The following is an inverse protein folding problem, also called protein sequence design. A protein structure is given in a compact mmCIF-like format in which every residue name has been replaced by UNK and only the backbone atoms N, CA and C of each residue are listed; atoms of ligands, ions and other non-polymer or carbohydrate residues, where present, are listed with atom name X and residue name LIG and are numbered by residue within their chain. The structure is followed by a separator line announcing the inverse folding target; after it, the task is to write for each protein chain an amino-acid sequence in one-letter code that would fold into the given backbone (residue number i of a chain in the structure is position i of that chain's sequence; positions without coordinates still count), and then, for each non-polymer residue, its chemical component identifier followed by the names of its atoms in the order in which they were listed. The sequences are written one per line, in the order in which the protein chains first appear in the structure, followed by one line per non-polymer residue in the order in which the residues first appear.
data_IF_514197380062
#
_entry.id   IF_514197380062
#
_cell.length_a   1.000
_cell.length_b   1.000
_cell.length_c   1.000
_cell.angle_alpha   90.00
_cell.angle_beta   90.00
_cell.angle_gamma   90.00
#
_symmetry.space_group_name_H-M   'P 1'
#
loop_
_entity.id
_entity.type
_entity.pdbx_description
1 polymer ?
#
# COMPACT_ATOMS: atom_id res chain seq x y z
N UNK A 1 -7.37 10.90 -16.68
CA UNK A 1 -6.49 11.06 -15.21
C UNK A 1 -5.34 11.53 -15.78
N UNK A 2 -4.46 12.65 -15.29
CA UNK A 2 -3.69 13.72 -15.49
C UNK A 2 -2.42 12.38 -15.05
N UNK A 3 -1.43 12.56 -15.54
CA UNK A 3 -0.16 11.73 -15.44
C UNK A 3 1.11 12.90 -15.28
N UNK A 4 1.82 12.98 -13.93
CA UNK A 4 2.76 13.77 -14.34
C UNK A 4 3.67 12.97 -14.19
N UNK A 5 4.86 14.08 -14.65
CA UNK A 5 6.87 13.71 -14.05
C UNK A 5 7.27 14.75 -13.51
N UNK A 6 7.97 14.48 -12.34
CA UNK A 6 9.25 15.20 -11.24
C UNK A 6 10.43 14.77 -11.64
N UNK A 7 11.20 15.40 -12.34
CA UNK A 7 12.84 14.93 -11.98
C UNK A 7 13.31 15.41 -10.53
N UNK A 8 12.82 15.91 -9.57
CA UNK A 8 13.02 16.14 -8.49
C UNK A 8 12.25 15.95 -7.28
N UNK A 9 12.64 15.77 -5.81
CA UNK A 9 11.39 16.01 -4.61
C UNK A 9 10.74 17.40 -4.86
N UNK A 10 11.71 18.68 -4.79
CA UNK A 10 11.72 19.68 -4.74
C UNK A 10 10.65 20.56 -6.11
N UNK A 11 10.48 19.83 -7.01
CA UNK A 11 9.65 20.20 -8.06
C UNK A 11 8.38 19.13 -7.58
N UNK A 12 8.33 18.26 -7.19
CA UNK A 12 6.85 17.73 -6.49
C UNK A 12 6.38 18.37 -5.37
N UNK A 13 7.50 18.59 -3.97
CA UNK A 13 6.82 19.75 -3.36
C UNK A 13 6.50 21.12 -3.34
N UNK A 14 6.97 21.78 -4.46
CA UNK A 14 6.75 23.04 -4.99
C UNK A 14 5.10 22.50 -5.75
N UNK A 15 4.65 21.37 -6.33
CA UNK A 15 3.89 21.25 -7.46
C UNK A 15 2.07 20.82 -5.69
N UNK A 16 2.55 20.23 -4.93
CA UNK A 16 1.59 19.82 -3.93
C UNK A 16 1.74 21.36 -3.06
N UNK A 17 2.68 22.30 -2.57
CA UNK A 17 2.42 23.34 -2.21
C UNK A 17 1.32 24.36 -2.69
N UNK A 18 0.85 24.01 -4.19
CA UNK A 18 -0.14 24.72 -4.74
C UNK A 18 -1.54 24.15 -5.32
N UNK A 19 -1.71 22.71 -4.73
CA UNK A 19 -2.51 21.64 -5.11
C UNK A 19 -3.23 20.37 -4.35
N UNK A 20 -2.49 20.65 -2.98
CA UNK A 20 -2.13 19.72 -1.85
C UNK A 20 -4.05 19.68 -1.25
N UNK A 21 -4.86 21.06 -1.55
CA UNK A 21 -5.81 21.06 -1.14
C UNK A 21 -6.86 21.26 -2.08
N UNK A 22 -7.09 20.89 -3.44
CA UNK A 22 -7.58 20.88 -4.79
C UNK A 22 -7.33 19.83 -5.06
N UNK A 23 -6.41 19.03 -5.56
CA UNK A 23 -6.75 17.59 -5.88
C UNK A 23 -6.93 16.46 -4.92
N UNK A 24 -7.27 15.99 -5.77
CA UNK A 24 -8.09 14.51 -5.22
C UNK A 24 -7.16 13.24 -5.31
N UNK A 25 -6.34 13.78 -6.52
CA UNK A 25 -4.97 12.70 -6.39
C UNK A 25 -3.98 13.14 -8.13
N UNK A 26 -2.83 12.49 -7.20
CA UNK A 26 -1.99 12.29 -9.09
C UNK A 26 -1.51 11.43 -9.37
N UNK A 27 -0.92 10.97 -10.49
CA UNK A 27 -0.10 10.15 -11.05
C UNK A 27 1.03 10.47 -11.34
N UNK A 28 1.72 9.70 -10.87
CA UNK A 28 3.40 10.11 -11.07
C UNK A 28 4.17 9.07 -11.58
N UNK A 29 4.52 9.13 -12.80
CA UNK A 29 5.40 8.34 -13.88
C UNK A 29 6.73 8.44 -13.08
N UNK A 30 7.12 7.30 -12.55
CA UNK A 30 8.82 6.78 -12.06
C UNK A 30 9.44 5.89 -12.94
N UNK A 31 10.74 6.35 -13.08
CA UNK A 31 11.84 5.55 -13.78
C UNK A 31 12.31 4.27 -13.29
N UNK A 32 12.43 3.25 -13.70
CA UNK A 32 12.56 2.22 -12.87
C UNK A 32 14.66 2.10 -12.70
N UNK A 33 15.37 1.67 -11.77
CA UNK A 33 16.72 2.04 -11.35
C UNK A 33 16.70 0.70 -12.65
N UNK A 34 18.06 1.61 -13.65
CA UNK A 34 18.62 0.94 -14.70
C UNK A 34 18.30 1.37 -15.83
N UNK A 35 16.97 1.87 -15.79
CA UNK A 35 16.39 2.87 -16.99
C UNK A 35 17.27 3.86 -17.63
N UNK A 36 18.52 3.99 -17.02
CA UNK A 36 18.98 5.19 -17.76
C UNK A 36 18.79 6.34 -17.20
N UNK A 37 16.83 6.89 -16.90
CA UNK A 37 16.25 7.91 -17.19
C UNK A 37 16.34 8.83 -15.66
N UNK A 38 16.11 9.78 -15.46
CA UNK A 38 16.19 10.36 -14.19
C UNK A 38 14.18 10.75 -14.04
N UNK A 39 14.27 10.36 -12.91
CA UNK A 39 12.51 10.62 -12.14
C UNK A 39 13.29 10.70 -10.52
N UNK A 40 12.32 11.39 -9.58
CA UNK A 40 11.97 11.60 -8.60
C UNK A 40 11.88 9.72 -8.19
N UNK A 41 12.59 9.26 -7.05
CA UNK A 41 12.94 8.10 -6.68
C UNK A 41 11.01 7.64 -5.96
N UNK A 42 10.70 6.34 -5.98
CA UNK A 42 9.45 6.16 -4.61
C UNK A 42 9.52 6.86 -3.44
N UNK A 43 11.27 6.58 -2.93
CA UNK A 43 11.49 7.09 -1.38
C UNK A 43 11.24 8.85 -1.17
N UNK A 44 11.78 8.58 -1.84
CA UNK A 44 12.07 10.84 -2.13
C UNK A 44 10.12 11.25 -2.32
N UNK A 45 9.60 10.17 -3.00
CA UNK A 45 8.27 11.16 -3.09
C UNK A 45 7.16 10.24 -2.21
N UNK A 46 7.87 9.39 -1.54
CA UNK A 46 6.98 9.43 -0.16
C UNK A 46 7.38 9.82 1.28
N UNK A 47 8.48 10.59 1.10
CA UNK A 47 8.82 12.06 2.27
C UNK A 47 8.13 13.09 1.64
N UNK A 48 8.09 13.43 0.39
CA UNK A 48 7.41 14.55 0.28
C UNK A 48 5.77 14.66 0.26
N UNK A 49 5.30 13.33 -0.26
CA UNK A 49 3.80 13.48 0.24
C UNK A 49 3.33 13.17 1.70
N UNK A 50 4.11 12.92 2.35
CA UNK A 50 4.08 12.99 3.93
C UNK A 50 4.03 14.52 4.83
N UNK A 51 4.86 15.04 4.15
CA UNK A 51 4.94 16.55 4.46
C UNK A 51 3.39 17.25 4.31
N UNK A 52 3.03 17.10 3.30
CA UNK A 52 1.68 17.55 3.04
C UNK A 52 0.35 16.41 3.72
N UNK A 53 0.74 15.32 3.95
CA UNK A 53 -0.50 14.72 4.84
C UNK A 53 -1.08 13.84 3.37
N UNK A 54 -0.38 13.69 2.45
CA UNK A 54 -1.03 12.75 1.62
C UNK A 54 -0.24 11.28 1.73
N UNK A 55 -0.62 10.21 0.76
CA UNK A 55 -0.19 8.76 1.53
C UNK A 55 -0.06 8.16 -0.98
N UNK A 56 0.96 6.99 -0.42
CA UNK A 56 0.84 6.51 -1.72
C UNK A 56 -0.61 5.25 -1.74
N UNK A 57 -0.68 5.12 -2.90
CA UNK A 57 -1.85 4.34 -3.51
C UNK A 57 -1.62 3.36 -4.48
N UNK A 58 -1.83 3.32 -5.26
CA UNK A 58 -1.41 2.06 -6.30
C UNK A 58 -0.73 2.41 -7.45
N UNK A 59 -0.32 1.04 -7.92
CA UNK A 59 1.13 1.21 -8.23
C UNK A 59 0.86 0.61 -9.69
N UNK A 60 0.77 1.02 -10.97
CA UNK A 60 0.68 0.36 -12.42
C UNK A 60 2.08 0.34 -13.13
N UNK A 61 2.41 -1.04 -13.85
CA UNK A 61 3.09 -0.52 -14.87
C UNK A 61 2.61 0.26 -15.80
N UNK A 62 3.92 0.86 -16.69
CA UNK A 62 3.70 2.09 -17.61
C UNK A 62 4.15 1.47 -18.71
N UNK A 63 5.34 1.11 -18.98
CA UNK A 63 6.22 0.44 -19.93
C UNK A 63 7.55 -0.30 -19.26
N UNK A 64 8.37 -0.63 -20.11
CA UNK A 64 9.54 -1.26 -19.91
C UNK A 64 10.60 -0.71 -18.49
N UNK A 65 10.87 0.65 -18.56
CA UNK A 65 10.99 1.36 -18.18
C UNK A 65 10.83 2.45 -17.11
N UNK A 66 9.52 2.41 -16.84
CA UNK A 66 8.55 3.23 -16.02
C UNK A 66 7.53 2.53 -15.46
N UNK A 67 7.03 2.94 -14.21
CA UNK A 67 5.45 2.73 -13.49
C UNK A 67 4.73 4.08 -13.07
N UNK A 68 3.48 3.78 -13.05
CA UNK A 68 2.95 4.69 -12.25
C UNK A 68 2.73 4.50 -11.10
N UNK A 69 2.91 5.76 -10.18
CA UNK A 69 2.60 5.55 -8.65
C UNK A 69 1.78 6.58 -8.30
N UNK A 70 0.44 6.08 -7.64
CA UNK A 70 -0.63 7.03 -7.50
C UNK A 70 -0.12 7.78 -6.23
N UNK A 71 -0.80 8.60 -5.62
CA UNK A 71 -0.91 9.97 -4.75
C UNK A 71 -2.01 10.37 -4.31
N UNK A 72 -2.54 10.24 -3.07
CA UNK A 72 -3.61 11.10 -2.91
C UNK A 72 -4.04 11.79 -1.20
N UNK A 73 -4.42 12.78 -0.90
CA UNK A 73 -4.68 12.83 0.31
C UNK A 73 -5.45 11.84 1.34
N UNK A 74 -4.81 11.68 2.56
CA UNK A 74 -5.15 10.98 4.10
C UNK A 74 -6.65 11.23 4.00
N UNK A 75 -7.04 9.92 3.97
CA UNK A 75 -8.55 9.99 4.86
C UNK A 75 -8.81 9.48 5.96
N UNK A 76 -9.26 9.62 6.72
CA UNK A 76 -9.84 9.42 8.22
C UNK A 76 -9.85 7.67 8.39
N UNK A 77 -9.85 7.05 7.48
CA UNK A 77 -9.81 5.23 7.25
C UNK A 77 -8.36 5.31 6.74
N UNK A 78 -7.66 6.32 6.45
CA UNK A 78 -6.26 5.63 5.99
C UNK A 78 -5.20 4.98 6.72
N UNK A 79 -4.78 3.53 7.07
CA UNK A 79 -4.00 3.15 8.18
C UNK A 79 -2.88 3.98 7.85
N UNK A 80 -1.59 3.54 9.10
CA UNK A 80 -0.18 3.83 9.44
C UNK A 80 0.56 2.43 9.04
N UNK A 81 1.59 2.45 8.34
CA UNK A 81 2.59 1.47 8.48
C UNK A 81 4.05 1.96 9.12
N UNK A 82 4.60 1.38 9.85
CA UNK A 82 5.91 1.62 10.46
C UNK A 82 6.92 2.23 10.20
N UNK A 83 6.97 2.33 8.80
CA UNK A 83 7.81 2.68 7.89
C UNK A 83 7.27 4.46 7.34
N UNK A 84 6.16 4.35 7.75
CA UNK A 84 5.63 5.95 7.37
C UNK A 84 5.78 7.03 8.79
N UNK A 85 5.47 5.93 9.39
CA UNK A 85 5.45 6.21 11.21
C UNK A 85 6.90 6.80 11.09
N UNK A 86 8.29 6.05 10.99
CA UNK A 86 9.54 6.31 11.19
C UNK A 86 10.26 7.47 9.97
N UNK A 87 9.33 7.37 8.79
CA UNK A 87 9.76 8.28 7.86
C UNK A 87 9.10 10.23 8.47
N UNK A 88 8.00 9.85 8.66
CA UNK A 88 7.42 11.30 9.65
C UNK A 88 7.98 11.54 10.69
N UNK A 89 8.44 10.64 11.77
CA UNK A 89 9.29 11.30 12.78
C UNK A 89 10.45 11.97 12.12
N UNK A 90 11.38 11.02 11.26
CA UNK A 90 12.44 11.61 10.86
C UNK A 90 12.31 13.48 10.21
N UNK A 91 11.24 13.32 9.57
CA UNK A 91 10.79 14.50 8.59
C UNK A 91 10.55 15.72 9.91
N UNK A 92 9.70 15.40 11.10
CA UNK A 92 9.57 16.10 12.11
C UNK A 92 10.71 17.03 12.34
N UNK A 93 11.27 15.81 12.84
CA UNK A 93 13.31 16.21 13.46
C UNK A 93 13.75 16.86 12.46
N UNK A 94 13.60 16.87 10.98
CA UNK A 94 14.32 17.69 9.96
C UNK A 94 13.43 18.61 9.64
N UNK A 95 12.26 19.63 10.15
CA UNK A 95 12.08 20.46 10.38
C UNK A 95 10.64 20.63 8.78
N UNK A 96 10.85 19.36 7.93
CA UNK A 96 10.49 19.51 7.18
C UNK A 96 8.47 19.54 6.79
N UNK A 97 8.35 19.01 7.68
CA UNK A 97 6.68 18.49 7.93
C UNK A 97 6.07 20.27 7.35
N UNK A 98 4.71 20.27 7.12
CA UNK A 98 4.13 21.36 6.74
C UNK A 98 2.92 21.27 8.00
N UNK A 99 2.43 22.37 8.04
CA UNK A 99 0.89 21.92 9.42
C UNK A 99 -0.18 20.89 8.60
N UNK A 100 -0.56 20.63 7.07
CA UNK A 100 -1.13 19.58 6.14
C UNK A 100 -0.60 18.50 7.19
N UNK A 101 0.80 18.20 7.04
CA UNK A 101 1.03 16.83 7.34
C UNK A 101 1.22 16.35 9.00
N UNK A 102 1.21 17.75 9.69
CA UNK A 102 1.19 17.37 10.97
C UNK A 102 0.31 17.46 11.54
N UNK A 103 -1.22 17.93 10.89
CA UNK A 103 -2.45 17.43 11.18
C UNK A 103 -3.01 16.34 11.10
N UNK A 104 -2.71 15.45 10.11
CA UNK A 104 -2.58 14.08 9.91
C UNK A 104 -1.86 12.85 10.83
N UNK A 105 -0.93 13.78 11.08
CA UNK A 105 0.09 12.67 12.62
C UNK A 105 -0.75 12.99 13.40
N UNK A 106 -1.01 14.06 13.95
CA UNK A 106 -1.92 14.29 15.42
C UNK A 106 -3.57 14.05 15.27
N UNK A 107 -4.30 13.55 14.05
CA UNK A 107 -5.30 13.26 14.05
C UNK A 107 -5.30 11.31 14.40
N UNK A 108 -3.82 10.74 13.98
CA UNK A 108 -3.59 9.75 13.97
C UNK A 108 -3.29 9.05 15.19
N UNK A 109 -2.52 10.01 15.74
CA UNK A 109 -2.53 9.41 17.44
C UNK A 109 -3.50 9.65 17.88
N UNK A 110 -4.61 10.52 18.11
CA UNK A 110 -5.97 10.91 18.64
C UNK A 110 -7.03 9.50 18.38
N UNK A 111 -6.91 9.03 17.57
CA UNK A 111 -8.05 7.64 17.24
C UNK A 111 -7.23 6.41 17.15
N UNK A 112 -5.78 6.83 17.72
CA UNK A 112 -5.04 5.35 17.90
C UNK A 112 -4.45 4.81 16.43
N UNK A 113 -4.59 5.44 15.46
CA UNK A 113 -4.18 4.38 14.30
C UNK A 113 -2.72 4.74 14.14
N UNK A 114 -2.22 5.73 14.73
CA UNK A 114 -0.55 6.02 14.83
C UNK A 114 0.16 4.70 15.58
N UNK A 115 -0.67 4.42 16.66
CA UNK A 115 0.10 3.18 17.41
C UNK A 115 -0.11 1.67 17.05
N UNK A 116 -1.19 2.27 16.41
CA UNK A 116 -1.61 0.49 15.68
C UNK A 116 -0.62 0.37 14.03
N UNK A 117 0.28 1.42 14.49
CA UNK A 117 0.68 1.57 12.91
C UNK A 117 1.34 -0.02 12.33
N UNK A 118 1.01 -0.69 11.51
CA UNK A 118 1.02 -2.41 10.47
C UNK A 118 2.80 -2.00 10.40
N UNK A 119 3.31 -3.69 10.62
CA UNK A 119 4.63 -3.68 9.98
C UNK A 119 4.53 -4.99 9.37
N UNK A 120 5.46 -4.97 7.91
CA UNK A 120 5.17 -5.84 6.92
C UNK A 120 6.35 -6.92 7.29
N UNK A 121 7.21 -6.48 7.48
CA UNK A 121 8.15 -7.87 8.41
C UNK A 121 7.37 -8.30 9.92
N UNK A 122 7.41 -9.05 9.89
CA UNK A 122 7.51 -9.98 11.46
C UNK A 122 5.87 -10.32 11.33
N UNK A 123 4.96 -9.42 10.44
CA UNK A 123 3.83 -10.11 10.60
C UNK A 123 3.44 -11.42 10.90
N UNK A 124 2.64 -11.88 12.39
CA UNK A 124 2.27 -13.04 12.45
C UNK A 124 0.78 -13.41 11.71
N UNK A 125 0.39 -14.76 11.17
CA UNK A 125 -0.02 -15.08 10.37
C UNK A 125 -1.61 -15.24 11.53
N UNK A 126 -2.66 -14.56 11.49
CA UNK A 126 -3.56 -15.51 12.37
C UNK A 126 -3.78 -16.44 12.72
N UNK A 127 -4.28 -17.13 13.51
CA UNK A 127 -3.91 -18.41 14.20
C UNK A 127 -5.30 -18.83 13.27
N UNK A 128 -6.32 -18.06 13.38
CA UNK A 128 -7.34 -18.72 12.88
C UNK A 128 -7.45 -18.85 11.07
N UNK A 129 -7.02 -17.87 10.75
CA UNK A 129 -6.56 -17.84 8.99
C UNK A 129 -5.35 -19.50 8.91
N UNK A 130 -4.27 -19.41 9.73
CA UNK A 130 -3.75 -20.37 9.55
C UNK A 130 -3.97 -21.84 9.46
N UNK A 131 -4.85 -21.98 10.47
CA UNK A 131 -5.92 -23.10 10.83
C UNK A 131 -5.98 -23.83 10.04
N UNK A 132 -7.17 -22.76 9.06
CA UNK A 132 -7.82 -22.65 7.58
C UNK A 132 -7.17 -23.15 6.43
N UNK A 133 -6.39 -22.62 6.68
CA UNK A 133 -4.94 -22.91 5.34
C UNK A 133 -4.50 -24.16 5.41
N UNK A 134 -4.17 -24.67 6.70
CA UNK A 134 -3.54 -25.96 7.21
C UNK A 134 -4.34 -26.93 7.00
N UNK A 135 -5.71 -27.10 7.10
CA UNK A 135 -6.34 -27.73 7.25
C UNK A 135 -7.20 -28.54 5.81
N UNK A 136 -6.15 -27.66 4.28
CA UNK A 136 -6.40 -27.44 3.26
C UNK A 136 -5.52 -27.94 2.67
N UNK A 137 -5.03 -29.35 2.07
CA UNK A 137 -3.69 -29.55 1.59
C UNK A 137 -2.94 -28.55 0.28
N UNK A 138 -3.69 -28.51 -0.96
CA UNK A 138 -3.78 -28.01 -1.89
C UNK A 138 -3.75 -26.31 -1.27
N UNK A 139 -4.25 -25.85 -0.46
CA UNK A 139 -3.86 -23.89 -0.46
C UNK A 139 -2.72 -23.94 0.64
N UNK A 140 -2.52 -24.93 1.75
CA UNK A 140 -1.03 -25.34 2.09
C UNK A 140 0.17 -24.98 1.22
N UNK A 141 0.28 -26.17 0.37
CA UNK A 141 1.06 -25.78 -0.83
C UNK A 141 1.67 -24.79 -1.22
N UNK A 142 0.40 -24.09 -1.40
CA UNK A 142 0.41 -23.06 -2.59
C UNK A 142 1.13 -21.42 -1.27
N UNK A 143 0.56 -21.49 -0.17
CA UNK A 143 0.47 -20.31 1.30
C UNK A 143 2.10 -20.62 1.18
N UNK A 144 2.85 -21.54 1.15
CA UNK A 144 4.08 -21.87 0.81
C UNK A 144 4.94 -21.64 0.44
N UNK A 145 4.34 -21.49 -1.04
CA UNK A 145 4.81 -20.64 -2.27
C UNK A 145 4.59 -19.29 -2.20
N UNK A 146 3.95 -18.13 -1.30
CA UNK A 146 3.75 -16.69 -1.44
C UNK A 146 4.37 -16.23 -1.43
N UNK A 147 5.14 -14.81 -1.72
CA UNK A 147 5.98 -13.76 -1.63
C UNK A 147 5.38 -13.46 -0.10
N UNK A 148 6.48 -12.78 0.41
CA UNK A 148 6.26 -12.04 1.72
C UNK A 148 5.44 -11.07 1.49
N UNK A 149 5.14 -10.56 0.71
CA UNK A 149 4.17 -9.00 -0.04
C UNK A 149 2.59 -9.85 0.23
N UNK A 150 2.87 -11.30 -0.51
CA UNK A 150 1.28 -11.63 -0.15
C UNK A 150 0.69 -12.65 1.28
N UNK A 151 1.42 -12.63 1.63
CA UNK A 151 1.31 -13.60 3.24
C UNK A 151 1.25 -11.75 4.08
N UNK A 152 1.49 -11.32 4.16
CA UNK A 152 1.33 -10.12 4.52
C UNK A 152 -0.21 -9.33 4.34
N UNK A 153 -0.42 -9.58 2.97
CA UNK A 153 -1.96 -9.17 2.95
C UNK A 153 -2.95 -10.32 3.28
N UNK A 154 -2.52 -11.07 3.17
CA UNK A 154 -3.80 -12.30 4.12
C UNK A 154 -3.93 -12.14 4.81
N UNK A 155 -2.71 -11.87 6.00
CA UNK A 155 -2.64 -11.58 7.60
C UNK A 155 -3.31 -10.60 7.85
N UNK A 156 -2.97 -9.32 7.34
CA UNK A 156 -3.31 -7.77 6.91
C UNK A 156 -4.44 -7.52 7.14
N UNK A 157 -5.25 -8.40 5.54
CA UNK A 157 -6.77 -7.87 5.64
C UNK A 157 -7.70 -9.10 6.21
N UNK A 158 -7.47 -9.91 6.63
CA UNK A 158 -7.87 -10.81 8.16
C UNK A 158 -7.97 -10.08 9.69
N UNK A 159 -7.04 -9.45 9.74
CA UNK A 159 -6.93 -8.91 11.17
C UNK A 159 -7.56 -7.45 11.24
N UNK A 160 -7.90 -6.66 9.77
CA UNK A 160 -8.78 -5.51 9.64
C UNK A 160 -9.97 -5.92 9.71
N UNK A 161 -10.56 -6.96 9.59
CA UNK A 161 -12.25 -7.32 9.57
C UNK A 161 -12.82 -6.99 10.82
N UNK A 162 -13.92 -6.11 10.30
CA UNK A 162 -14.33 -5.56 11.98
C UNK A 162 -15.22 -6.68 12.31
N UNK A 163 -16.16 -7.54 11.49
CA UNK A 163 -17.01 -8.44 12.27
C UNK A 163 -16.82 -10.15 12.07
N UNK A 164 -16.91 -10.66 13.12
CA UNK A 164 -16.72 -11.88 12.59
C UNK A 164 -17.25 -12.80 11.43
N UNK A 165 -18.44 -12.62 11.21
CA UNK A 165 -18.97 -13.20 10.30
C UNK A 165 -18.16 -12.67 8.59
N UNK A 166 -18.04 -11.55 9.06
CA UNK A 166 -16.86 -10.98 7.90
C UNK A 166 -15.46 -11.60 7.73
N UNK A 167 -15.05 -11.63 9.05
CA UNK A 167 -13.56 -12.36 9.45
C UNK A 167 -13.52 -13.97 8.86
N UNK A 168 -14.37 -14.56 8.47
CA UNK A 168 -14.93 -16.05 8.26
C UNK A 168 -14.86 -16.06 6.98
N UNK A 169 -16.07 -15.04 6.55
CA UNK A 169 -16.19 -15.07 4.98
C UNK A 169 -14.71 -14.70 4.41
N UNK A 170 -13.85 -13.69 5.05
CA UNK A 170 -12.90 -13.74 4.43
C UNK A 170 -11.71 -14.35 4.28
N UNK A 171 -11.57 -15.79 5.27
CA UNK A 171 -10.72 -17.06 5.31
C UNK A 171 -10.93 -17.52 4.39
N UNK A 172 -12.41 -17.89 4.61
CA UNK A 172 -13.14 -18.85 3.08
C UNK A 172 -12.58 -18.72 2.09
N UNK A 173 -12.93 -17.15 1.97
CA UNK A 173 -12.45 -17.04 0.85
C UNK A 173 -11.09 -16.83 0.09
N UNK A 174 -9.96 -16.67 1.02
CA UNK A 174 -8.81 -16.83 0.90
C UNK A 174 -8.28 -18.24 0.79
N UNK A 175 -8.87 -19.58 1.59
CA UNK A 175 -8.19 -20.40 1.36
C UNK A 175 -9.09 -20.76 0.01
N UNK A 176 -10.50 -20.43 -0.69
CA UNK A 176 -10.61 -21.02 -1.82
C UNK A 176 -9.36 -20.61 -2.94
N UNK A 177 -9.43 -19.31 -2.72
CA UNK A 177 -8.17 -18.89 -3.74
C UNK A 177 -6.77 -19.47 -3.79
N UNK A 178 -6.63 -19.81 -2.76
CA UNK A 178 -5.37 -20.40 -2.50
C UNK A 178 -4.96 -21.85 -3.49
N UNK A 179 -7.04 -22.64 -2.64
CA UNK A 179 -6.63 -23.93 -3.75
C UNK A 179 -6.91 -24.08 -5.13
N UNK A 180 -7.40 -22.74 -6.03
CA UNK A 180 -7.47 -22.26 -6.84
C UNK A 180 -5.80 -22.30 -7.88
N UNK A 181 -4.61 -22.27 -6.25
CA UNK A 181 -3.68 -21.59 -7.08
C UNK A 181 -2.90 -20.10 -7.54
N UNK A 182 -4.38 -19.13 -7.24
CA UNK A 182 -4.06 -17.81 -7.08
C UNK A 182 -3.66 -17.35 -5.92
N UNK A 183 -3.33 -15.83 -6.10
CA UNK A 183 -2.58 -14.45 -5.45
C UNK A 183 -3.34 -13.39 -5.37
N UNK A 184 -3.06 -12.36 -4.13
CA UNK A 184 -3.64 -11.16 -4.03
C UNK A 184 -2.83 -10.37 -5.21
N UNK A 185 -1.71 -10.27 -5.02
CA UNK A 185 -0.55 -9.42 -5.97
C UNK A 185 0.44 -10.14 -7.00
N UNK A 186 0.25 -10.21 -8.38
CA UNK A 186 1.02 -10.51 -8.87
C UNK A 186 2.31 -11.36 -8.49
N UNK A 187 2.78 -12.32 -8.72
CA UNK A 187 4.56 -13.23 -8.56
C UNK A 187 4.92 -14.14 -9.60
N UNK A 188 6.32 -14.11 -9.22
CA UNK A 188 6.84 -15.05 -10.03
C UNK A 188 6.29 -16.26 -10.37
N UNK A 189 5.97 -17.72 -10.65
CA UNK A 189 6.09 -18.65 -10.87
C UNK A 189 4.51 -18.91 -10.69
N UNK A 190 3.63 -17.77 -10.53
CA UNK A 190 2.22 -18.34 -9.26
C UNK A 190 1.60 -17.50 -10.81
N UNK A 191 0.26 -18.10 -10.87
CA UNK A 191 -0.66 -17.50 -12.02
C UNK A 191 -1.72 -16.52 -11.01
N UNK A 192 -1.87 -15.00 -11.93
CA UNK A 192 -2.57 -14.24 -11.07
C UNK A 192 -3.78 -14.47 -11.62
N UNK A 193 -5.01 -14.14 -10.56
CA UNK A 193 -6.19 -14.16 -11.43
C UNK A 193 -6.68 -13.22 -12.44
N UNK A 194 -6.95 -13.94 -13.59
CA UNK A 194 -7.57 -13.13 -14.94
C UNK A 194 -8.65 -11.99 -14.10
N UNK A 195 -8.55 -11.12 -14.06
CA UNK A 195 -9.55 -9.73 -13.81
C UNK A 195 -11.09 -10.56 -14.64
N UNK A 196 -11.64 -11.07 -14.00
CA UNK A 196 -12.98 -11.42 -13.51
C UNK A 196 -13.72 -9.88 -14.50
N UNK A 197 -13.95 -9.72 -15.86
CA UNK A 197 -15.10 -9.22 -16.42
C UNK A 197 -16.41 -8.95 -15.03
N UNK A 198 -16.50 -7.42 -14.92
CA UNK A 198 -17.72 -7.28 -13.84
C UNK A 198 -18.65 -7.22 -15.10
N UNK A 199 -19.99 -8.17 -14.26
CA UNK A 199 -20.99 -8.32 -14.86
C UNK A 199 -21.55 -6.90 -16.01
N UNK A 200 -21.70 -6.57 -16.74
CA UNK A 200 -22.47 -5.33 -17.14
C UNK A 200 -24.24 -5.43 -16.31
N UNK A 201 -24.82 -4.76 -15.67
CA UNK A 201 -26.00 -5.02 -15.62
C UNK A 201 -26.20 -3.72 -15.01
#
# INVERSE_FOLDING_TARGET
MAVRAFKTAESFYKWLARHHDKADEVWIKIHKVGSGLKSITPKEAIDVVLCWGWIDGIRKGFDDKSFLQRYSPRSRKSTWSQINVDNTARLIKEGRMTEHGLRQVEAAKADGRWDRAYRIKGTKMPADLQAAIDAEPKARRMFEKLSAQNRFALAFRTQNMKTESGRRRKIESFVAMLKRGETIYPQKGVTSPSRGQSPSG
#
